data_IF_406181688152
#
_entry.id   IF_406181688152
#
_cell.length_a   1.000
_cell.length_b   1.000
_cell.length_c   1.000
_cell.angle_alpha   90.00
_cell.angle_beta   90.00
_cell.angle_gamma   90.00
#
_symmetry.space_group_name_H-M   'P 1'
#
loop_
_entity.id
_entity.type
_entity.pdbx_description
1 polymer ?
#
# COMPACT_ATOMS: atom_id res chain seq x y z
N UNK A 1 -34.88 -5.49 -0.13
CA UNK A 1 -33.28 -4.72 0.19
C UNK A 1 -33.32 -3.42 -0.60
N UNK A 2 -33.39 -2.30 -0.51
CA UNK A 2 -33.01 -0.97 -1.51
C UNK A 2 -31.74 -1.01 -2.25
N UNK A 3 -32.03 -0.74 -3.33
CA UNK A 3 -30.80 -0.34 -3.89
C UNK A 3 -29.74 0.97 -3.61
N UNK A 4 -30.35 1.73 -2.94
CA UNK A 4 -29.63 2.89 -1.86
C UNK A 4 -29.24 2.51 -0.88
N UNK A 5 -29.50 1.46 0.06
CA UNK A 5 -28.40 1.03 1.20
C UNK A 5 -27.52 -0.01 0.63
N UNK A 6 -27.50 -0.33 -0.55
CA UNK A 6 -26.01 -1.05 -0.72
C UNK A 6 -24.64 0.20 -1.57
N UNK A 7 -25.29 1.36 -2.11
CA UNK A 7 -24.68 2.25 -2.64
C UNK A 7 -24.27 2.90 -1.06
N UNK A 8 -25.15 3.37 -0.33
CA UNK A 8 -24.58 3.51 0.85
C UNK A 8 -23.66 3.10 1.58
N UNK A 9 -23.77 1.66 2.17
CA UNK A 9 -23.01 0.88 2.09
C UNK A 9 -21.80 0.86 1.43
N UNK A 10 -21.62 1.25 0.31
CA UNK A 10 -20.24 0.59 -0.38
C UNK A 10 -19.48 2.47 -0.44
N UNK A 11 -20.37 3.15 -0.10
CA UNK A 11 -19.78 4.83 0.35
C UNK A 11 -18.84 4.85 1.70
N UNK A 12 -19.78 4.19 2.37
CA UNK A 12 -19.26 4.03 3.67
C UNK A 12 -18.22 3.69 3.73
N UNK A 13 -17.69 2.35 3.03
CA UNK A 13 -16.49 1.45 2.99
C UNK A 13 -15.07 2.17 2.81
N UNK A 14 -16.02 3.09 1.43
CA UNK A 14 -14.61 3.64 0.56
C UNK A 14 -14.17 4.68 1.99
N UNK A 15 -14.74 5.29 2.51
CA UNK A 15 -14.31 6.62 3.30
C UNK A 15 -13.63 5.86 4.62
N UNK A 16 -13.76 4.74 5.35
CA UNK A 16 -12.57 3.92 6.09
C UNK A 16 -11.46 3.63 5.65
N UNK A 17 -11.47 3.41 4.20
CA UNK A 17 -10.06 3.43 3.53
C UNK A 17 -9.19 4.51 3.70
N UNK A 18 -9.63 5.78 3.71
CA UNK A 18 -8.72 6.91 3.64
C UNK A 18 -8.39 7.35 5.61
N UNK A 19 -8.90 7.04 6.55
CA UNK A 19 -8.34 7.34 7.50
C UNK A 19 -6.79 6.81 7.70
N UNK A 20 -6.81 5.39 7.96
CA UNK A 20 -5.82 5.03 8.05
C UNK A 20 -4.32 5.37 7.44
N UNK A 21 -4.26 5.99 6.08
CA UNK A 21 -3.45 6.10 5.82
C UNK A 21 -2.52 7.37 5.50
N UNK A 22 -2.97 8.21 6.44
CA UNK A 22 -3.30 9.61 6.94
C UNK A 22 -2.00 9.85 8.48
N UNK A 23 -2.11 9.31 9.22
CA UNK A 23 -1.39 9.03 10.23
C UNK A 23 -0.24 9.18 10.28
N UNK A 24 0.19 8.39 9.38
CA UNK A 24 1.76 7.51 9.12
C UNK A 24 2.30 8.65 8.14
N UNK A 25 2.09 9.30 7.58
CA UNK A 25 2.66 10.26 6.51
C UNK A 25 2.60 11.61 7.78
N UNK A 26 1.80 12.08 8.50
CA UNK A 26 1.67 12.99 9.34
C UNK A 26 3.47 12.75 10.22
N UNK A 27 3.10 11.80 10.98
CA UNK A 27 4.62 11.58 11.80
C UNK A 27 5.65 11.69 11.10
N UNK A 28 5.60 10.86 9.73
CA UNK A 28 7.11 11.18 8.81
C UNK A 28 7.64 12.90 8.49
N UNK A 29 6.12 13.73 8.29
CA UNK A 29 6.65 14.70 8.14
C UNK A 29 6.98 15.73 8.77
N UNK A 30 6.57 15.48 10.64
CA UNK A 30 6.76 15.91 11.67
C UNK A 30 8.44 15.44 11.86
N UNK A 31 8.56 14.70 11.97
CA UNK A 31 9.93 13.96 12.31
C UNK A 31 11.16 14.95 11.15
N UNK A 32 10.61 14.84 9.51
CA UNK A 32 11.37 15.70 9.09
C UNK A 32 11.31 17.23 9.43
N UNK A 33 10.38 18.28 9.83
CA UNK A 33 10.02 18.97 9.95
C UNK A 33 11.44 19.29 11.06
N UNK A 34 11.35 18.70 12.25
CA UNK A 34 12.30 18.78 13.13
C UNK A 34 13.56 18.71 12.71
N UNK A 35 13.71 17.41 12.46
CA UNK A 35 15.02 17.07 11.81
C UNK A 35 15.99 18.88 11.09
N UNK A 36 15.03 19.17 10.07
CA UNK A 36 15.77 20.40 8.98
C UNK A 36 15.76 21.51 10.14
N UNK A 37 14.56 21.81 11.19
CA UNK A 37 15.13 22.53 12.47
C UNK A 37 16.18 22.64 12.93
N UNK A 38 16.67 21.64 13.29
CA UNK A 38 17.94 20.49 14.22
C UNK A 38 19.15 21.36 13.11
N UNK A 39 19.21 20.78 11.82
CA UNK A 39 20.02 20.93 10.82
C UNK A 39 20.06 22.40 11.20
N UNK A 40 19.42 23.62 10.99
CA UNK A 40 19.13 24.98 10.68
C UNK A 40 20.00 24.85 11.89
N UNK A 41 19.74 24.95 13.42
CA UNK A 41 20.41 25.25 14.55
C UNK A 41 21.82 24.40 14.63
N UNK A 42 21.87 23.73 14.20
CA UNK A 42 23.22 22.78 13.79
C UNK A 42 24.20 24.50 13.55
N UNK A 43 23.64 24.25 11.82
CA UNK A 43 24.46 25.36 11.15
C UNK A 43 24.51 26.47 12.35
N UNK A 44 23.59 27.05 12.56
CA UNK A 44 23.77 28.66 13.35
C UNK A 44 24.69 28.34 14.70
N UNK A 45 25.11 27.46 15.38
CA UNK A 45 25.72 27.19 16.23
C UNK A 45 27.22 27.09 15.54
N UNK A 46 27.36 26.33 14.71
CA UNK A 46 28.89 26.37 14.08
C UNK A 46 29.35 27.96 13.23
N UNK A 47 28.68 28.74 12.61
CA UNK A 47 28.69 29.94 12.81
C UNK A 47 29.08 31.15 13.51
N UNK A 48 28.31 30.72 14.85
CA UNK A 48 28.20 31.66 16.38
C UNK A 48 29.95 31.29 16.36
N UNK A 49 30.23 29.62 17.10
CA UNK A 49 31.50 29.44 16.97
C UNK A 49 32.57 29.66 16.54
N UNK A 50 32.53 29.76 15.18
CA UNK A 50 33.45 30.30 14.29
C UNK A 50 33.73 31.89 14.41
N UNK A 51 32.69 32.87 14.43
CA UNK A 51 32.71 34.18 14.87
C UNK A 51 33.38 34.31 16.25
N UNK A 52 33.22 33.74 17.38
CA UNK A 52 33.35 33.99 18.26
C UNK A 52 34.95 33.14 18.89
N UNK A 53 35.77 32.76 17.92
CA UNK A 53 36.92 31.79 17.55
C UNK A 53 37.91 33.03 17.21
N UNK A 54 37.50 34.37 16.61
CA UNK A 54 38.09 35.70 16.49
C UNK A 54 38.57 36.52 17.82
N UNK A 55 37.43 36.29 18.71
CA UNK A 55 37.66 36.89 20.15
C UNK A 55 38.06 35.92 21.37
N UNK A 56 38.95 36.33 21.99
CA UNK A 56 39.74 35.98 23.13
C UNK A 56 38.75 34.91 23.79
N UNK A 57 38.34 33.88 23.68
CA UNK A 57 37.90 33.16 24.70
C UNK A 57 38.33 32.32 25.77
N UNK A 58 37.96 32.65 26.79
CA UNK A 58 38.11 31.61 28.05
C UNK A 58 37.70 30.16 27.67
N UNK A 59 39.06 29.35 28.29
CA UNK A 59 38.15 27.33 28.33
C UNK A 59 36.57 27.29 28.65
N UNK A 60 36.21 28.27 29.26
CA UNK A 60 34.67 27.85 30.16
C UNK A 60 33.89 28.31 28.95
N UNK A 61 34.19 28.90 27.85
CA UNK A 61 33.45 29.43 26.99
C UNK A 61 33.53 28.38 26.02
N UNK A 62 34.44 27.79 25.53
CA UNK A 62 34.94 27.02 24.79
C UNK A 62 34.05 25.13 25.22
N UNK A 63 33.86 25.25 26.34
CA UNK A 63 33.14 24.27 26.95
C UNK A 63 31.65 24.16 27.08
N UNK A 64 31.55 25.34 27.15
CA UNK A 64 29.96 25.74 27.03
C UNK A 64 29.43 25.63 25.54
N UNK A 65 30.28 25.70 24.37
CA UNK A 65 30.15 25.71 22.85
C UNK A 65 30.05 23.78 22.88
N UNK A 66 31.15 23.11 23.13
CA UNK A 66 30.95 22.00 22.73
C UNK A 66 30.06 20.98 23.43
N UNK A 67 29.43 21.46 24.76
CA UNK A 67 27.75 20.79 25.70
C UNK A 67 26.85 21.20 24.81
N UNK A 68 26.77 22.72 24.16
CA UNK A 68 25.61 22.66 23.28
C UNK A 68 25.73 22.06 21.92
N UNK A 69 26.73 22.23 21.82
CA UNK A 69 26.64 20.92 20.37
C UNK A 69 26.70 19.89 20.62
N UNK A 70 26.91 18.97 21.44
CA UNK A 70 26.62 17.49 21.70
C UNK A 70 25.37 17.29 22.39
N UNK A 71 24.63 18.81 22.98
CA UNK A 71 23.37 18.27 22.87
C UNK A 71 22.34 17.86 21.95
N UNK A 72 22.75 19.18 20.98
CA UNK A 72 22.35 19.00 19.84
C UNK A 72 22.47 18.07 18.75
N UNK A 73 23.09 17.67 18.99
CA UNK A 73 24.17 16.36 18.01
C UNK A 73 23.19 15.02 18.69
N UNK A 74 22.85 14.83 19.86
CA UNK A 74 22.32 14.15 20.87
C UNK A 74 20.24 13.73 20.08
N UNK A 75 20.16 14.96 20.39
CA UNK A 75 18.71 15.40 19.58
C UNK A 75 18.46 15.10 18.29
N UNK A 76 19.26 15.29 17.47
CA UNK A 76 19.69 14.67 15.80
C UNK A 76 19.78 13.03 15.95
N UNK A 77 20.73 12.41 17.09
CA UNK A 77 20.23 10.93 17.06
C UNK A 77 19.37 10.40 16.66
N UNK A 78 18.45 11.12 17.93
CA UNK A 78 17.66 10.50 19.02
C UNK A 78 16.66 10.76 17.34
N UNK A 79 16.15 11.58 16.82
CA UNK A 79 15.33 11.92 15.95
C UNK A 79 15.25 11.22 14.57
N UNK A 80 16.88 10.55 14.63
CA UNK A 80 17.11 9.64 13.38
C UNK A 80 16.88 8.14 13.92
N UNK A 81 16.95 7.95 15.20
CA UNK A 81 16.81 7.04 15.46
C UNK A 81 14.83 6.93 15.19
N UNK A 82 14.13 7.26 15.61
CA UNK A 82 12.91 7.69 15.84
C UNK A 82 12.40 7.15 14.37
N UNK A 83 13.26 8.15 13.25
CA UNK A 83 13.06 7.74 11.79
C UNK A 83 13.22 6.16 11.09
N UNK A 84 14.41 5.82 11.91
CA UNK A 84 14.58 4.52 11.10
C UNK A 84 13.76 3.22 11.85
N UNK A 85 12.93 3.58 13.04
CA UNK A 85 12.09 2.44 13.65
C UNK A 85 10.96 2.95 12.75
N UNK A 86 10.79 3.96 12.36
CA UNK A 86 9.12 4.28 11.72
C UNK A 86 9.17 3.59 10.22
N UNK A 87 10.66 3.73 9.76
CA UNK A 87 11.20 3.40 8.28
C UNK A 87 10.63 1.58 8.28
N UNK A 88 11.56 1.09 9.63
CA UNK A 88 11.56 -0.20 9.95
C UNK A 88 10.29 -0.81 9.74
N UNK A 89 9.03 -0.19 10.54
CA UNK A 89 7.75 -0.55 10.62
C UNK A 89 6.63 -0.75 9.44
N UNK A 90 7.44 0.35 8.80
CA UNK A 90 6.71 0.80 7.53
C UNK A 90 7.33 -0.56 6.32
N UNK A 91 8.12 -1.00 6.40
CA UNK A 91 8.81 -2.17 5.64
C UNK A 91 8.13 -3.43 5.92
N UNK A 92 8.40 -3.58 7.29
CA UNK A 92 7.86 -4.73 8.24
C UNK A 92 5.76 -4.97 7.31
N UNK A 93 5.59 -3.53 7.52
CA UNK A 93 3.98 -3.83 7.26
C UNK A 93 3.98 -3.80 5.85
N UNK A 94 4.42 -3.33 4.72
CA UNK A 94 4.75 -3.44 3.23
C UNK A 94 4.72 -5.01 2.92
N UNK A 95 5.82 -5.68 3.78
CA UNK A 95 6.05 -6.87 3.49
C UNK A 95 4.89 -7.80 3.87
N UNK A 96 4.40 -7.33 4.69
CA UNK A 96 3.45 -8.59 5.49
C UNK A 96 2.02 -7.85 4.00
N UNK A 97 1.93 -7.13 3.56
CA UNK A 97 0.97 -6.86 2.20
C UNK A 97 1.15 -7.31 1.50
N UNK A 98 2.56 -7.59 1.12
CA UNK A 98 3.01 -8.37 -0.24
C UNK A 98 2.55 -9.43 -0.03
N UNK A 99 3.03 -10.23 1.44
CA UNK A 99 2.71 -11.43 1.57
C UNK A 99 1.56 -12.11 1.33
N UNK A 100 0.59 -11.30 2.04
CA UNK A 100 -1.04 -11.49 1.71
C UNK A 100 -1.63 -11.49 0.39
N UNK A 101 -1.32 -10.36 -0.22
CA UNK A 101 -1.39 -10.28 -1.85
C UNK A 101 -0.73 -11.37 -2.61
N UNK A 102 0.65 -12.04 -2.37
CA UNK A 102 0.80 -12.96 -3.77
C UNK A 102 0.45 -14.40 -2.83
N UNK A 103 -0.50 -14.78 -1.42
CA UNK A 103 -1.14 -15.27 -1.26
C UNK A 103 -2.82 -15.83 -2.15
N UNK A 104 -2.96 -14.38 -2.29
CA UNK A 104 -4.24 -14.15 -3.19
C UNK A 104 -4.03 -14.28 -4.28
N UNK A 105 -3.14 -13.66 -5.29
CA UNK A 105 -3.12 -13.92 -6.51
C UNK A 105 -3.09 -15.14 -6.69
N UNK A 106 -1.78 -16.39 -6.01
CA UNK A 106 -1.95 -17.68 -6.06
C UNK A 106 -3.06 -17.95 -5.93
N UNK A 107 -4.15 -18.12 -4.84
CA UNK A 107 -5.23 -18.57 -5.17
C UNK A 107 -6.42 -18.35 -6.19
N UNK A 108 -6.23 -16.95 -6.64
CA UNK A 108 -6.74 -16.12 -8.17
C UNK A 108 -6.69 -16.96 -8.89
N UNK A 109 -5.13 -17.17 -8.77
CA UNK A 109 -4.58 -17.81 -10.28
C UNK A 109 -5.09 -19.56 -10.02
N UNK A 110 -5.64 -19.96 -9.30
CA UNK A 110 -5.62 -21.31 -8.91
C UNK A 110 -6.77 -21.34 -9.86
N UNK A 111 -7.47 -20.94 -8.97
CA UNK A 111 -9.40 -20.82 -9.16
C UNK A 111 -9.38 -20.96 -10.50
N UNK A 112 -9.09 -19.43 -11.30
CA UNK A 112 -8.72 -19.29 -12.63
C UNK A 112 -8.36 -20.20 -13.51
N UNK A 113 -7.59 -20.93 -13.29
CA UNK A 113 -6.84 -22.34 -13.89
C UNK A 113 -7.96 -23.29 -14.25
N UNK A 114 -8.81 -23.74 -12.79
CA UNK A 114 -9.29 -24.99 -13.09
C UNK A 114 -10.98 -24.28 -13.80
N UNK A 115 -11.48 -22.90 -13.67
CA UNK A 115 -12.67 -22.47 -14.63
C UNK A 115 -12.14 -22.57 -16.10
N UNK A 116 -11.03 -22.04 -16.39
CA UNK A 116 -10.04 -22.37 -17.40
C UNK A 116 -10.42 -23.73 -18.06
N UNK A 117 -9.33 -24.71 -17.33
CA UNK A 117 -9.44 -26.14 -17.70
C UNK A 117 -10.65 -27.24 -17.87
N UNK A 118 -11.49 -26.16 -16.93
CA UNK A 118 -13.26 -27.12 -16.73
C UNK A 118 -13.88 -26.46 -18.19
N UNK A 119 -13.39 -25.56 -18.48
CA UNK A 119 -14.28 -24.49 -20.02
C UNK A 119 -13.65 -25.17 -20.77
N UNK A 120 -12.49 -25.75 -21.12
CA UNK A 120 -11.25 -26.24 -22.45
C UNK A 120 -12.46 -27.47 -22.79
N UNK A 121 -12.86 -28.07 -21.49
CA UNK A 121 -13.25 -29.54 -22.23
C UNK A 121 -14.32 -29.37 -22.31
N UNK A 122 -15.36 -28.32 -22.22
CA UNK A 122 -17.14 -27.83 -22.99
C UNK A 122 -16.23 -26.88 -24.12
N UNK A 123 -15.57 -26.78 -24.45
CA UNK A 123 -15.37 -25.98 -25.47
C UNK A 123 -16.20 -25.57 -26.91
N UNK A 124 -17.45 -27.38 -26.86
CA UNK A 124 -17.50 -27.20 -27.93
C UNK A 124 -19.18 -26.01 -28.27
N UNK A 125 -18.96 -25.81 -29.60
CA UNK A 125 -20.35 -24.70 -29.21
C UNK A 125 -21.44 -25.88 -29.43
N UNK A 126 -21.21 -27.14 -30.36
CA UNK A 126 -22.44 -27.48 -30.11
C UNK A 126 -22.63 -28.54 -28.57
N UNK A 127 -22.06 -28.54 -27.73
CA UNK A 127 -22.39 -28.71 -26.79
C UNK A 127 -23.15 -27.49 -25.79
N UNK A 128 -22.74 -26.19 -26.13
CA UNK A 128 -23.70 -25.45 -25.20
C UNK A 128 -24.66 -25.11 -26.25
N UNK A 129 -25.22 -25.45 -27.55
CA UNK A 129 -26.27 -25.10 -28.16
C UNK A 129 -26.97 -26.22 -27.79
N UNK A 130 -26.48 -27.58 -27.79
CA UNK A 130 -27.24 -28.94 -27.31
C UNK A 130 -27.66 -28.90 -25.53
N UNK A 131 -27.13 -28.12 -24.92
CA UNK A 131 -27.37 -27.80 -23.45
C UNK A 131 -28.64 -27.03 -23.84
N UNK A 132 -28.52 -25.76 -24.35
CA UNK A 132 -29.82 -25.50 -24.52
C UNK A 132 -31.02 -25.48 -24.72
N UNK A 133 -30.91 -26.55 -26.50
CA UNK A 133 -31.92 -27.08 -27.24
C UNK A 133 -32.42 -28.21 -26.50
N UNK A 134 -31.71 -28.74 -25.29
CA UNK A 134 -32.38 -30.00 -24.03
C UNK A 134 -33.02 -29.38 -23.18
N UNK A 135 -33.84 -28.02 -23.38
CA UNK A 135 -34.63 -27.48 -21.92
C UNK A 135 -36.19 -27.81 -22.84
N UNK A 136 -36.75 -28.43 -21.89
CA UNK A 136 -38.11 -28.67 -21.91
C UNK A 136 -39.18 -27.45 -22.06
N UNK A 137 -38.57 -26.43 -22.06
CA UNK A 137 -39.80 -24.99 -22.31
C UNK A 137 -38.91 -24.03 -22.73
N UNK A 138 -39.13 -22.69 -22.99
CA UNK A 138 -39.11 -21.31 -23.26
C UNK A 138 -38.02 -20.75 -22.14
N UNK A 139 -38.90 -21.17 -20.98
CA UNK A 139 -38.55 -20.41 -19.53
C UNK A 139 -36.93 -21.02 -18.99
N UNK A 140 -36.65 -22.15 -19.31
CA UNK A 140 -35.88 -23.13 -18.88
C UNK A 140 -34.83 -22.68 -20.04
N UNK A 141 -34.79 -22.50 -21.34
CA UNK A 141 -34.02 -22.18 -21.88
C UNK A 141 -33.07 -20.60 -21.48
N UNK A 142 -34.03 -19.61 -21.59
CA UNK A 142 -34.11 -18.42 -21.23
C UNK A 142 -33.06 -18.47 -19.78
N UNK A 143 -33.23 -19.28 -18.81
CA UNK A 143 -32.89 -19.74 -17.57
C UNK A 143 -31.51 -19.75 -18.15
N UNK A 144 -30.78 -20.78 -18.68
CA UNK A 144 -29.45 -21.65 -19.38
C UNK A 144 -28.84 -20.94 -19.94
N UNK A 145 -29.26 -19.92 -20.41
CA UNK A 145 -28.97 -19.10 -21.19
C UNK A 145 -27.97 -17.84 -20.70
N UNK A 146 -28.98 -17.55 -19.54
CA UNK A 146 -28.77 -16.21 -18.49
C UNK A 146 -27.65 -16.48 -17.18
N UNK A 147 -27.74 -17.99 -17.09
CA UNK A 147 -26.61 -18.68 -16.42
C UNK A 147 -25.17 -18.71 -17.30
N UNK A 148 -25.30 -18.94 -18.44
CA UNK A 148 -23.88 -18.84 -19.39
C UNK A 148 -23.65 -17.46 -19.58
N UNK A 149 -24.08 -16.10 -19.57
CA UNK A 149 -23.88 -15.13 -19.41
C UNK A 149 -23.34 -14.75 -18.61
N UNK A 150 -24.02 -14.84 -17.18
CA UNK A 150 -23.23 -14.75 -16.04
C UNK A 150 -22.20 -15.64 -15.64
N UNK A 151 -22.22 -16.43 -15.99
CA UNK A 151 -20.44 -17.60 -16.31
C UNK A 151 -19.85 -16.80 -16.85
N UNK A 152 -19.71 -15.92 -18.22
CA UNK A 152 -19.09 -15.76 -19.27
C UNK A 152 -18.75 -13.77 -18.50
N UNK A 153 -19.48 -13.99 -17.52
CA UNK A 153 -18.88 -12.14 -16.92
C UNK A 153 -17.93 -12.54 -15.74
N UNK A 154 -18.76 -13.56 -14.82
CA UNK A 154 -17.68 -13.73 -13.75
C UNK A 154 -16.06 -14.31 -13.91
N UNK A 155 -15.99 -15.18 -15.48
CA UNK A 155 -15.01 -15.18 -15.61
C UNK A 155 -14.02 -14.01 -16.22
N UNK A 156 -14.57 -13.22 -16.57
CA UNK A 156 -13.97 -11.62 -17.06
C UNK A 156 -13.86 -11.26 -15.57
N UNK A 157 -14.83 -10.79 -14.63
CA UNK A 157 -14.08 -10.31 -13.60
C UNK A 157 -12.87 -11.10 -13.32
N UNK A 158 -13.11 -12.14 -12.72
CA UNK A 158 -12.01 -12.79 -12.36
C UNK A 158 -10.74 -12.89 -12.69
N UNK A 159 -10.45 -12.60 -14.35
CA UNK A 159 -9.51 -12.29 -15.17
C UNK A 159 -8.67 -10.70 -14.47
N UNK A 160 -9.83 -9.99 -14.83
CA UNK A 160 -9.71 -8.70 -13.99
C UNK A 160 -8.52 -8.43 -12.49
N UNK A 161 -9.49 -9.08 -11.92
CA UNK A 161 -9.22 -9.21 -10.42
C UNK A 161 -7.63 -9.33 -10.47
N UNK A 162 -6.99 -10.91 -11.36
CA UNK A 162 -5.70 -10.66 -11.20
C UNK A 162 -5.13 -9.74 -11.96
N UNK A 163 -5.54 -9.31 -13.56
CA UNK A 163 -4.63 -8.07 -13.60
C UNK A 163 -4.70 -7.32 -12.40
N UNK A 164 -5.43 -7.02 -11.93
CA UNK A 164 -5.61 -5.52 -10.90
C UNK A 164 -4.74 -5.73 -9.53
N UNK A 165 -4.68 -7.19 -8.55
CA UNK A 165 -3.82 -7.87 -7.87
C UNK A 165 -2.47 -7.81 -8.30
N UNK A 166 -2.13 -8.22 -9.54
CA UNK A 166 -0.38 -8.69 -9.86
C UNK A 166 0.01 -6.93 -10.19
N UNK A 167 -0.98 -5.62 -10.16
CA UNK A 167 -0.33 -4.43 -11.21
C UNK A 167 -0.14 -4.18 -9.30
N UNK A 168 -1.16 -4.53 -8.55
CA UNK A 168 -0.81 -3.71 -7.31
C UNK A 168 0.20 -4.07 -6.32
N UNK A 169 0.48 -5.84 -6.63
CA UNK A 169 2.04 -6.20 -5.98
C UNK A 169 3.50 -5.66 -6.61
N UNK A 170 2.78 -5.25 -8.15
CA UNK A 170 4.14 -4.97 -8.77
C UNK A 170 4.36 -3.13 -8.21
N UNK A 171 3.50 -2.70 -8.16
CA UNK A 171 3.60 -1.25 -7.03
C UNK A 171 4.62 -1.28 -5.93
N UNK A 172 3.50 -2.04 -5.21
CA UNK A 172 3.89 -2.12 -3.78
C UNK A 172 5.58 -2.26 -3.97
N UNK A 173 6.02 -3.87 -4.39
CA UNK A 173 7.06 -4.24 -4.88
C UNK A 173 8.25 -3.28 -4.89
N UNK A 174 7.79 -2.40 -6.25
CA UNK A 174 8.48 -1.37 -6.48
C UNK A 174 8.60 0.38 -5.77
N UNK A 175 7.67 0.51 -4.55
CA UNK A 175 7.77 1.28 -3.50
C UNK A 175 8.36 0.70 -2.38
N UNK A 176 8.58 -0.05 -2.05
CA UNK A 176 8.98 -0.86 -1.08
C UNK A 176 11.22 -0.92 -1.21
N UNK A 177 11.46 -1.02 -2.86
CA UNK A 177 12.84 -0.97 -3.49
C UNK A 177 12.82 1.13 -2.93
N UNK A 178 11.78 1.50 -3.36
CA UNK A 178 12.62 2.87 -3.60
C UNK A 178 13.58 3.24 -2.13
N UNK A 179 13.01 3.01 -1.32
CA UNK A 179 13.07 3.36 0.42
C UNK A 179 13.81 2.16 0.96
N UNK A 180 14.58 1.45 0.35
CA UNK A 180 15.86 0.89 0.78
C UNK A 180 17.31 1.55 0.17
#
# INVERSE_FOLDING_TARGET
MNYYNRILFFNILLIFNYGFSQDYNDQQKKLEAQKLSIQKEIKKINILVSENKKKTKTLLDNIEDVELKISVRNKLIEINNQQSNNLSNQIKNQNNKIYDLEIDLNKLKAEYATIVSNSYKKRSSKIKLMFLFASRDFNQAFSRFQYFKQYTTFRKDQANKITVTQQNLTSLIDLSLIHI
#
